data_IF_155761958541
#
_entry.id   IF_155761958541
#
_cell.length_a   1.000
_cell.length_b   1.000
_cell.length_c   1.000
_cell.angle_alpha   90.00
_cell.angle_beta   90.00
_cell.angle_gamma   90.00
#
_symmetry.space_group_name_H-M   'P 1'
#
loop_
_entity.id
_entity.type
_entity.pdbx_description
1 polymer ?
#
# COMPACT_ATOMS: atom_id res chain seq x y z
N UNK A 1 0.53 21.37 -20.51
CA UNK A 1 1.68 21.20 -19.67
C UNK A 1 1.98 20.16 -19.29
N UNK A 2 2.86 19.48 -19.68
CA UNK A 2 3.22 18.31 -18.59
C UNK A 2 4.30 18.53 -17.49
N UNK A 3 3.99 19.11 -16.42
CA UNK A 3 4.72 18.90 -14.76
C UNK A 3 5.07 17.53 -14.96
N UNK A 4 6.56 17.49 -15.53
CA UNK A 4 7.72 16.58 -15.16
C UNK A 4 7.94 16.15 -13.81
N UNK A 5 7.29 15.38 -12.80
CA UNK A 5 7.76 14.99 -11.72
C UNK A 5 8.92 14.29 -11.08
N UNK A 6 10.42 15.35 -10.88
CA UNK A 6 11.60 15.22 -10.74
C UNK A 6 11.71 13.85 -10.79
N UNK A 7 12.43 13.17 -11.61
CA UNK A 7 12.97 11.75 -11.85
C UNK A 7 11.82 10.18 -12.22
N UNK A 8 11.01 10.36 -12.09
CA UNK A 8 10.03 9.76 -12.14
C UNK A 8 9.92 9.44 -13.84
N UNK A 9 10.11 7.88 -14.38
CA UNK A 9 9.30 7.79 -15.89
C UNK A 9 8.32 6.76 -15.88
N UNK A 10 7.40 7.41 -16.13
CA UNK A 10 5.56 6.42 -16.52
C UNK A 10 5.89 5.54 -17.80
N UNK A 11 5.41 4.71 -17.01
CA UNK A 11 5.08 3.85 -17.90
C UNK A 11 3.62 3.41 -18.44
N UNK A 12 2.83 4.58 -18.95
CA UNK A 12 1.30 4.14 -19.71
C UNK A 12 0.61 4.80 -18.32
N UNK A 13 -0.60 5.32 -19.08
CA UNK A 13 -1.51 6.18 -18.28
C UNK A 13 -2.88 5.74 -18.78
N UNK A 14 -3.43 4.75 -18.57
CA UNK A 14 -4.97 4.67 -18.49
C UNK A 14 -5.63 5.44 -17.81
N UNK A 15 -7.01 5.85 -17.77
CA UNK A 15 -7.54 6.33 -17.08
C UNK A 15 -7.80 6.38 -15.63
N UNK A 16 -7.26 4.72 -15.26
CA UNK A 16 -7.68 3.91 -13.88
C UNK A 16 -6.39 3.61 -13.38
N UNK A 17 -5.53 3.60 -14.30
CA UNK A 17 -4.00 3.37 -13.75
C UNK A 17 -3.21 4.21 -14.44
N UNK A 18 -1.44 4.56 -13.59
CA UNK A 18 -0.62 4.91 -13.62
C UNK A 18 0.33 4.43 -12.75
N UNK A 19 1.48 3.73 -13.58
CA UNK A 19 2.73 3.02 -12.91
C UNK A 19 3.87 4.36 -13.76
N UNK A 20 4.75 4.01 -12.55
CA UNK A 20 6.16 5.15 -12.56
C UNK A 20 7.17 4.38 -11.85
N UNK A 21 8.46 4.83 -12.90
CA UNK A 21 9.44 4.06 -12.21
C UNK A 21 10.37 4.97 -11.62
N UNK A 22 11.10 4.86 -10.66
CA UNK A 22 12.08 6.29 -10.20
C UNK A 22 13.38 5.62 -10.07
N UNK A 23 14.49 5.19 -10.74
CA UNK A 23 15.67 5.09 -9.75
C UNK A 23 16.15 6.24 -9.08
N UNK A 24 17.18 5.28 -8.19
CA UNK A 24 17.29 5.78 -6.85
C UNK A 24 18.78 5.84 -6.64
N UNK A 25 19.88 6.95 -6.26
CA UNK A 25 20.92 6.95 -6.18
C UNK A 25 21.59 6.82 -4.95
N UNK A 26 21.04 5.87 -4.33
CA UNK A 26 22.16 4.98 -3.32
C UNK A 26 22.66 3.99 -2.61
N UNK A 27 23.33 3.67 -3.98
CA UNK A 27 23.97 2.45 -4.13
C UNK A 27 23.33 0.86 -4.48
N UNK A 28 22.03 1.05 -3.92
CA UNK A 28 21.10 -0.41 -4.29
C UNK A 28 20.93 -0.50 -5.46
N UNK A 29 20.51 -1.65 -5.91
CA UNK A 29 20.39 -2.02 -7.33
C UNK A 29 18.79 -1.84 -7.71
N UNK A 30 18.09 -1.68 -6.82
CA UNK A 30 16.90 -1.95 -6.92
C UNK A 30 16.03 -0.26 -7.09
N UNK A 31 15.46 0.19 -8.31
CA UNK A 31 14.51 1.71 -8.14
C UNK A 31 13.20 1.43 -7.12
N UNK A 32 13.03 3.02 -7.16
CA UNK A 32 11.57 2.66 -6.53
C UNK A 32 9.97 2.54 -8.07
N UNK A 33 9.57 1.87 -7.45
CA UNK A 33 8.14 2.15 -8.28
C UNK A 33 6.69 2.31 -7.61
N UNK A 34 6.22 3.11 -8.35
CA UNK A 34 5.04 3.66 -8.12
C UNK A 34 3.75 3.28 -8.80
N UNK A 35 2.31 2.55 -8.00
CA UNK A 35 1.29 2.10 -9.20
C UNK A 35 0.38 3.43 -8.03
N UNK A 36 -0.32 3.52 -9.41
CA UNK A 36 -1.74 4.37 -8.76
C UNK A 36 -2.93 3.80 -9.44
N UNK A 37 -3.94 3.75 -8.92
CA UNK A 37 -5.48 3.39 -9.28
C UNK A 37 -6.55 3.85 -8.57
N UNK A 38 -7.63 3.15 -9.11
CA UNK A 38 -9.07 4.26 -8.48
C UNK A 38 -9.26 3.08 -7.98
N UNK A 39 -10.28 3.20 -6.85
CA UNK A 39 -11.24 1.84 -6.37
C UNK A 39 -12.48 2.35 -5.67
N UNK A 40 -13.35 1.97 -6.26
CA UNK A 40 -14.87 1.89 -5.91
C UNK A 40 -15.01 1.63 -4.09
N UNK A 41 -13.93 1.82 -3.72
CA UNK A 41 -14.26 1.40 -2.03
C UNK A 41 -13.77 2.90 -1.18
N UNK A 42 -14.50 3.00 0.21
CA UNK A 42 -13.73 3.95 0.99
C UNK A 42 -12.55 3.74 1.55
N UNK A 43 -11.67 4.78 2.23
CA UNK A 43 -10.08 4.54 2.25
C UNK A 43 -10.21 3.49 3.40
N UNK A 44 -11.08 3.24 4.33
CA UNK A 44 -10.80 2.41 5.49
C UNK A 44 -11.50 0.76 4.87
N UNK A 45 -11.55 0.35 4.39
CA UNK A 45 -12.23 -0.90 3.62
C UNK A 45 -10.75 -1.42 2.53
N UNK A 46 -10.55 -0.25 2.12
CA UNK A 46 -9.31 -0.62 1.36
C UNK A 46 -8.31 -0.98 2.31
N UNK A 47 -8.08 -0.07 3.55
CA UNK A 47 -6.65 -0.69 4.31
C UNK A 47 -6.89 -1.93 4.89
N UNK A 48 -8.26 -2.54 5.46
CA UNK A 48 -8.56 -3.19 6.01
C UNK A 48 -8.52 -4.47 5.19
N UNK A 49 -8.80 -4.39 3.45
CA UNK A 49 -8.49 -5.63 2.94
C UNK A 49 -7.00 -5.96 2.49
N UNK A 50 -6.16 -4.85 2.93
CA UNK A 50 -4.99 -5.38 2.83
C UNK A 50 -4.07 -5.75 3.59
N UNK A 51 -4.81 -4.93 4.90
CA UNK A 51 -3.90 -5.34 5.98
C UNK A 51 -4.92 -7.38 6.46
N UNK A 52 -5.76 -7.86 6.45
CA UNK A 52 -6.68 -8.87 7.06
C UNK A 52 -7.25 -9.75 5.48
N UNK A 53 -7.06 -9.47 4.50
CA UNK A 53 -8.29 -10.26 3.39
C UNK A 53 -7.10 -10.22 2.20
N UNK A 54 -5.85 -10.27 2.59
CA UNK A 54 -4.65 -10.75 1.38
C UNK A 54 -5.29 -11.61 0.33
N UNK A 55 -6.02 -13.02 0.92
CA UNK A 55 -6.05 -14.03 0.21
C UNK A 55 -7.09 -13.91 -0.81
N UNK A 56 -8.05 -12.56 -0.84
CA UNK A 56 -9.16 -12.00 -1.71
C UNK A 56 -8.66 -11.41 -2.95
N UNK A 57 -7.50 -11.19 -3.40
CA UNK A 57 -6.97 -10.73 -4.20
C UNK A 57 -5.31 -10.97 -4.75
N UNK A 58 -4.81 -11.40 -3.85
CA UNK A 58 -3.33 -12.42 -3.64
C UNK A 58 -3.55 -13.42 -4.39
N UNK A 59 -3.87 -14.38 -5.47
CA UNK A 59 -3.59 -15.09 -6.16
C UNK A 59 -2.03 -16.09 -5.62
N UNK A 60 -1.25 -15.51 -5.27
CA UNK A 60 0.34 -16.18 -4.92
C UNK A 60 0.24 -16.21 -3.44
N UNK A 61 -0.72 -15.43 -2.54
CA UNK A 61 -1.12 -15.94 -0.95
C UNK A 61 -1.27 -17.32 -0.82
N UNK A 62 -0.35 -17.36 0.22
CA UNK A 62 -0.28 -19.18 0.64
C UNK A 62 -1.09 -19.01 2.01
N UNK A 63 0.02 -18.36 3.21
CA UNK A 63 -0.65 -18.01 4.49
C UNK A 63 0.31 -16.70 4.85
N UNK A 64 -0.07 -16.45 6.27
CA UNK A 64 0.28 -15.00 6.94
C UNK A 64 -0.61 -15.18 8.48
N UNK A 65 0.11 -15.06 9.05
CA UNK A 65 -0.17 -14.52 10.63
C UNK A 65 0.33 -13.27 11.19
N UNK A 66 0.04 -12.47 12.17
CA UNK A 66 0.37 -11.61 12.60
C UNK A 66 1.23 -12.32 14.06
N UNK A 67 2.79 -12.12 14.48
CA UNK A 67 3.97 -12.84 15.35
C UNK A 67 3.98 -11.98 16.23
N UNK A 68 3.52 -10.66 16.41
CA UNK A 68 3.68 -9.74 17.87
C UNK A 68 3.08 -8.40 17.33
N UNK A 69 2.19 -8.36 18.35
CA UNK A 69 1.00 -6.63 18.20
C UNK A 69 2.13 -5.71 18.93
N UNK A 70 2.99 -4.76 18.51
CA UNK A 70 3.66 -4.24 18.70
C UNK A 70 2.75 -2.29 19.24
N UNK A 71 2.08 -1.98 19.08
CA UNK A 71 0.40 -1.71 19.71
C UNK A 71 -0.50 -1.20 18.83
N UNK A 72 -1.44 -0.59 19.04
CA UNK A 72 -2.99 -0.37 18.13
C UNK A 72 -2.95 -0.60 16.94
N UNK A 73 -2.04 -0.15 15.84
CA UNK A 73 -1.71 0.61 14.36
C UNK A 73 -0.67 -0.01 14.01
N UNK A 74 0.55 -0.91 14.83
CA UNK A 74 1.60 -1.57 14.49
C UNK A 74 1.67 -2.60 14.69
N UNK A 75 2.04 -3.92 14.05
CA UNK A 75 2.35 -5.14 14.08
C UNK A 75 4.05 -5.73 13.10
N UNK A 76 4.07 -6.62 13.95
CA UNK A 76 5.12 -7.74 12.86
C UNK A 76 4.32 -8.78 12.31
N UNK A 77 4.10 -8.61 10.79
CA UNK A 77 3.51 -10.07 10.20
C UNK A 77 4.37 -10.53 9.46
N UNK A 78 4.48 -11.93 9.18
CA UNK A 78 5.01 -12.99 8.17
C UNK A 78 3.95 -13.61 7.24
N UNK A 79 4.38 -13.28 6.24
CA UNK A 79 3.81 -14.20 5.20
C UNK A 79 4.32 -15.19 4.25
N UNK A 80 3.76 -15.99 3.40
CA UNK A 80 4.32 -16.60 2.09
C UNK A 80 3.90 -16.54 0.95
N UNK A 81 4.21 -15.96 -0.23
CA UNK A 81 3.97 -16.23 -1.02
C UNK A 81 4.23 -17.17 -2.39
N UNK A 82 3.45 -17.75 -3.34
CA UNK A 82 4.15 -18.38 -4.06
C UNK A 82 4.69 -17.57 -5.53
N UNK A 83 5.46 -18.37 -6.02
CA UNK A 83 6.69 -18.03 -7.33
C UNK A 83 5.70 -19.13 -8.86
N UNK A 84 5.93 -18.35 -9.08
CA UNK A 84 6.20 -19.27 -10.65
C UNK A 84 7.45 -20.36 -10.73
N UNK A 85 7.18 -21.60 -11.15
CA UNK A 85 8.14 -22.80 -11.41
C UNK A 85 9.56 -21.92 -12.41
N UNK A 86 10.70 -22.38 -12.03
CA UNK A 86 11.51 -22.80 -11.45
C UNK A 86 11.17 -22.06 -9.72
N UNK A 87 11.34 -21.25 -9.49
CA UNK A 87 11.58 -20.11 -8.48
C UNK A 87 10.87 -20.69 -7.32
N UNK A 88 11.64 -21.20 -5.90
CA UNK A 88 11.13 -20.72 -4.48
C UNK A 88 10.20 -19.96 -4.53
N UNK A 89 9.29 -20.71 -3.64
CA UNK A 89 8.29 -19.49 -2.47
C UNK A 89 9.05 -18.72 -2.12
N UNK A 90 8.34 -17.48 -1.99
CA UNK A 90 8.93 -16.15 -1.04
C UNK A 90 8.04 -16.15 0.35
N UNK A 91 9.13 -15.79 1.66
CA UNK A 91 8.95 -15.67 2.90
C UNK A 91 9.21 -14.27 3.14
N UNK A 92 8.31 -13.62 3.58
CA UNK A 92 8.20 -12.42 4.14
C UNK A 92 7.98 -12.25 5.77
N UNK A 93 8.69 -11.44 6.44
CA UNK A 93 8.65 -10.61 7.84
C UNK A 93 8.60 -9.10 7.96
N UNK A 94 7.43 -8.30 8.14
CA UNK A 94 7.80 -7.19 8.20
C UNK A 94 6.93 -6.65 9.25
N UNK A 95 7.54 -5.50 9.58
CA UNK A 95 6.78 -4.31 10.33
C UNK A 95 5.96 -3.56 9.44
N UNK A 96 4.37 -3.62 9.71
CA UNK A 96 3.23 -3.07 9.28
C UNK A 96 2.54 -1.93 10.31
N UNK A 97 2.81 -0.65 9.50
CA UNK A 97 2.05 0.73 10.17
C UNK A 97 1.12 1.01 10.14
N UNK A 98 0.25 1.41 10.54
CA UNK A 98 -0.98 2.31 9.37
C UNK A 98 -1.40 3.38 10.28
N UNK A 99 -2.22 4.34 9.49
CA UNK A 99 -3.05 5.66 10.04
C UNK A 99 -4.45 5.60 8.99
N UNK A 100 -5.20 6.02 10.24
CA UNK A 100 -6.77 6.40 9.71
C UNK A 100 -7.16 7.69 9.96
N UNK A 101 -8.21 8.24 9.28
CA UNK A 101 -8.48 8.93 8.86
C UNK A 101 -7.50 11.13 9.28
N UNK A 102 -6.51 10.43 8.06
CA UNK A 102 -5.70 11.37 8.30
C UNK A 102 -6.12 12.52 6.98
N UNK A 103 -6.39 13.98 7.72
CA UNK A 103 -6.68 14.84 6.72
C UNK A 103 -5.96 15.57 6.08
N UNK A 104 -5.59 15.19 4.49
CA UNK A 104 -5.28 16.08 3.60
C UNK A 104 -5.00 17.28 3.13
N UNK A 105 -4.56 18.34 3.62
CA UNK A 105 -5.01 19.81 3.17
C UNK A 105 -4.73 19.72 1.71
N UNK A 106 -5.58 21.00 0.91
CA UNK A 106 -5.30 20.87 -0.29
C UNK A 106 -3.79 20.97 -1.72
N UNK A 107 -3.00 21.30 -0.60
CA UNK A 107 -1.80 21.61 -1.08
C UNK A 107 -0.75 20.36 -1.27
N UNK A 108 -0.52 20.04 -2.49
CA UNK A 108 0.10 18.81 -3.47
C UNK A 108 1.54 17.90 -2.42
N UNK A 109 1.92 18.87 -1.39
CA UNK A 109 3.04 18.91 -0.74
C UNK A 109 2.96 18.01 0.16
N UNK A 110 1.82 17.63 0.81
CA UNK A 110 1.48 16.55 1.67
C UNK A 110 1.70 15.08 1.64
N UNK A 111 1.57 15.15 0.61
CA UNK A 111 1.42 13.40 -0.79
C UNK A 111 2.77 13.30 -0.78
N UNK A 112 3.93 14.14 -1.00
CA UNK A 112 5.21 13.71 -1.37
C UNK A 112 5.42 13.49 0.21
N UNK A 113 5.20 14.15 1.31
CA UNK A 113 5.44 14.25 2.64
C UNK A 113 5.41 12.91 3.57
N UNK A 114 4.11 12.21 3.25
CA UNK A 114 3.86 10.94 3.88
C UNK A 114 4.24 10.27 3.38
N UNK A 115 4.66 9.99 1.74
CA UNK A 115 5.59 8.81 1.03
C UNK A 115 6.79 8.77 1.06
N UNK A 116 6.83 10.01 1.51
CA UNK A 116 9.01 10.26 1.91
C UNK A 116 9.23 9.98 3.08
N UNK A 117 8.67 9.89 4.26
CA UNK A 117 9.24 10.25 5.37
C UNK A 117 9.09 8.96 6.08
N UNK A 118 9.66 8.11 7.09
CA UNK A 118 9.35 6.70 7.99
C UNK A 118 8.15 7.42 8.91
N UNK A 119 6.97 6.40 9.12
CA UNK A 119 6.15 7.64 9.82
C UNK A 119 7.23 7.26 11.27
N UNK A 120 6.62 8.74 11.83
CA UNK A 120 7.77 8.80 13.32
C UNK A 120 6.56 7.45 14.18
N UNK A 121 7.61 6.68 14.66
CA UNK A 121 6.68 5.62 16.16
C UNK A 121 6.83 6.74 17.22
N UNK A 122 5.98 7.19 17.65
CA UNK A 122 5.36 8.03 18.74
C UNK A 122 4.00 8.42 19.14
N UNK A 123 3.76 7.68 20.21
CA UNK A 123 2.49 7.80 21.56
C UNK A 123 1.06 9.19 20.93
N UNK A 124 0.27 8.24 20.83
CA UNK A 124 -0.84 9.07 20.76
C UNK A 124 -1.01 9.90 22.35
N UNK A 125 -1.16 11.18 22.41
CA UNK A 125 -1.67 12.43 22.85
C UNK A 125 -2.46 12.54 22.87
N UNK A 126 -3.53 11.83 23.25
CA UNK A 126 -5.50 12.41 23.85
C UNK A 126 -5.23 14.00 24.48
N UNK A 127 -5.54 14.75 23.36
CA UNK A 127 -6.07 16.14 24.31
C UNK A 127 -7.20 16.59 23.84
N UNK A 128 -7.94 16.26 24.92
CA UNK A 128 -9.29 16.63 24.90
C UNK A 128 -9.37 18.15 25.13
N UNK A 129 -10.18 18.89 24.41
CA UNK A 129 -11.15 20.23 24.62
C UNK A 129 -12.13 20.42 24.00
N UNK A 130 -12.96 20.63 24.93
CA UNK A 130 -13.76 21.26 24.93
C UNK A 130 -14.62 22.11 24.27
N UNK A 131 -14.97 22.76 22.97
CA UNK A 131 -15.39 24.57 22.69
C UNK A 131 -17.19 24.68 22.28
N UNK A 132 -17.92 24.55 23.07
CA UNK A 132 -19.12 24.81 21.93
C UNK A 132 -19.32 25.96 21.50
N UNK A 133 -19.63 26.00 20.35
CA UNK A 133 -19.59 27.51 19.38
C UNK A 133 -20.45 27.17 18.05
N UNK A 134 -21.87 27.04 18.27
CA UNK A 134 -22.92 27.07 16.86
C UNK A 134 -22.43 28.60 16.38
N UNK A 135 -22.15 28.40 14.96
CA UNK A 135 -22.83 29.38 13.98
C UNK A 135 -22.60 28.65 12.70
N UNK A 136 -23.56 28.99 12.23
CA UNK A 136 -24.15 28.68 10.64
C UNK A 136 -23.16 28.61 9.40
N UNK A 137 -22.86 27.35 8.21
CA UNK A 137 -22.83 27.36 7.16
C UNK A 137 -22.20 28.24 6.04
N UNK A 138 -21.10 27.75 5.55
CA UNK A 138 -21.03 27.40 4.29
C UNK A 138 -18.96 27.73 3.97
N UNK A 139 -18.71 26.88 4.28
CA UNK A 139 -17.26 26.37 3.19
C UNK A 139 -16.70 25.19 3.10
N UNK A 140 -17.79 24.37 1.95
CA UNK A 140 -16.98 23.23 2.14
C UNK A 140 -16.15 22.83 1.60
N UNK A 141 -14.80 23.53 2.23
CA UNK A 141 -13.60 23.01 1.99
C UNK A 141 -13.33 21.26 1.96
N UNK A 142 -13.53 21.18 0.83
CA UNK A 142 -13.33 19.18 0.48
C UNK A 142 -12.27 18.37 0.95
N UNK A 143 -12.42 18.35 2.64
CA UNK A 143 -11.75 17.57 3.63
C UNK A 143 -11.45 15.93 3.46
N UNK A 144 -9.86 15.54 2.25
CA UNK A 144 -9.99 14.39 2.03
C UNK A 144 -9.57 13.56 3.09
N UNK A 145 -10.14 12.95 3.76
CA UNK A 145 -10.11 11.96 4.31
C UNK A 145 -8.44 10.60 3.62
N UNK A 146 -7.82 10.67 4.49
CA UNK A 146 -7.02 8.99 3.99
C UNK A 146 -6.58 8.06 5.20
N UNK A 147 -6.24 7.12 4.69
CA UNK A 147 -5.45 6.13 5.28
C UNK A 147 -4.33 5.64 4.47
N UNK A 148 -3.31 5.60 5.27
CA UNK A 148 -1.55 4.85 5.18
C UNK A 148 -1.16 3.88 5.33
N UNK A 149 -0.81 2.69 5.11
CA UNK A 149 -0.43 1.69 5.60
C UNK A 149 1.34 1.76 5.18
N UNK A 150 2.18 1.63 5.82
CA UNK A 150 3.76 1.61 5.42
C UNK A 150 4.48 0.13 6.06
N UNK A 151 4.58 -0.64 5.43
CA UNK A 151 5.43 -2.06 5.38
C UNK A 151 6.96 -2.33 4.95
N UNK A 152 7.81 -2.64 6.05
CA UNK A 152 9.32 -2.50 5.79
C UNK A 152 9.67 -3.80 6.66
N UNK A 153 10.58 -5.00 5.70
CA UNK A 153 11.38 -5.75 6.09
C UNK A 153 12.00 -6.01 7.54
N UNK A 154 11.78 -6.82 8.65
CA UNK A 154 12.42 -6.84 9.64
C UNK A 154 12.98 -7.84 10.04
N UNK A 155 14.22 -8.42 10.46
CA UNK A 155 14.65 -9.38 11.35
C UNK A 155 13.66 -9.62 12.78
N UNK A 156 12.60 -11.07 12.94
CA UNK A 156 12.29 -11.10 14.24
C UNK A 156 12.51 -12.34 14.94
N UNK A 157 13.10 -12.53 16.15
CA UNK A 157 13.78 -14.37 16.70
C UNK A 157 12.50 -15.31 16.25
N UNK A 158 11.21 -14.64 16.23
CA UNK A 158 10.42 -16.02 16.16
C UNK A 158 9.75 -16.11 14.62
N UNK A 159 10.41 -15.43 13.39
CA UNK A 159 10.14 -15.39 12.48
C UNK A 159 11.19 -15.22 11.43
N UNK A 160 11.95 -16.54 11.52
CA UNK A 160 13.07 -17.56 10.78
C UNK A 160 12.51 -17.84 9.35
N UNK A 161 13.20 -17.48 8.43
CA UNK A 161 12.72 -18.06 7.00
C UNK A 161 12.70 -19.75 6.93
N UNK A 162 12.21 -20.45 6.58
CA UNK A 162 11.81 -21.53 6.55
C UNK A 162 12.67 -21.86 5.19
N UNK A 163 13.28 -23.16 5.59
CA UNK A 163 14.93 -23.51 4.55
C UNK A 163 14.85 -23.78 3.07
N UNK A 164 13.03 -24.13 2.75
CA UNK A 164 12.19 -24.35 1.33
C UNK A 164 11.95 -23.40 1.07
N UNK A 165 12.40 -21.77 1.63
CA UNK A 165 11.26 -21.00 1.45
C UNK A 165 12.94 -19.82 1.11
N UNK A 166 12.55 -18.49 0.06
CA UNK A 166 13.53 -17.39 -0.15
C UNK A 166 13.00 -16.10 0.75
N UNK A 167 13.84 -15.76 1.83
CA UNK A 167 13.05 -14.32 2.31
C UNK A 167 13.43 -13.14 1.04
N UNK A 168 12.57 -12.67 0.99
CA UNK A 168 12.16 -11.21 0.44
C UNK A 168 12.83 -10.17 1.61
N UNK A 169 13.62 -9.13 0.88
CA UNK A 169 13.33 -7.94 1.65
C UNK A 169 13.04 -6.42 1.10
N UNK A 170 11.63 -6.19 1.81
CA UNK A 170 10.73 -5.09 1.74
C UNK A 170 11.58 -3.97 2.04
N UNK A 171 12.13 -3.16 1.08
CA UNK A 171 12.93 -1.75 1.39
C UNK A 171 12.24 -0.83 1.70
N UNK A 172 10.91 -0.88 0.70
CA UNK A 172 10.23 0.01 1.11
C UNK A 172 8.55 -0.50 0.62
N UNK A 173 7.26 -0.55 1.08
CA UNK A 173 5.78 -0.94 0.78
C UNK A 173 5.03 0.07 1.60
N UNK A 174 4.69 1.27 0.64
CA UNK A 174 4.00 2.32 1.25
C UNK A 174 2.32 2.28 0.85
N UNK A 175 1.36 2.06 0.71
CA UNK A 175 0.28 2.56 0.64
C UNK A 175 -0.62 4.03 1.25
N UNK A 176 -0.65 4.70 0.42
CA UNK A 176 -1.43 6.35 0.52
C UNK A 176 -2.53 5.82 0.12
N UNK A 177 -4.05 5.60 0.38
CA UNK A 177 -5.28 5.60 -0.06
C UNK A 177 -6.01 7.13 0.09
N UNK A 178 -6.85 7.78 -0.68
CA UNK A 178 -7.07 9.02 -0.71
C UNK A 178 -8.70 8.51 -0.80
N UNK A 179 -9.28 9.14 -0.13
CA UNK A 179 -10.81 9.59 -0.55
C UNK A 179 -10.66 10.59 -1.75
N UNK A 180 -11.46 10.26 -3.04
CA UNK A 180 -12.10 10.55 -4.45
C UNK A 180 -13.39 10.47 -4.39
N UNK A 181 -13.74 11.52 -4.06
CA UNK A 181 -15.20 11.82 -4.41
C UNK A 181 -16.12 10.58 -3.78
N UNK A 182 -17.25 10.57 -4.47
CA UNK A 182 -18.59 9.26 -3.70
C UNK A 182 -18.29 8.57 -3.24
N UNK A 183 -17.60 7.63 -2.48
CA UNK A 183 -17.45 6.65 -2.05
C UNK A 183 -16.09 5.93 -3.04
N UNK A 184 -15.30 6.51 -3.50
CA UNK A 184 -13.77 6.01 -4.38
C UNK A 184 -12.86 5.99 -3.64
N UNK A 185 -12.00 5.40 -3.82
CA UNK A 185 -10.60 6.09 -3.37
C UNK A 185 -9.59 6.17 -4.68
N UNK A 186 -8.31 6.96 -3.99
CA UNK A 186 -7.61 6.71 -5.03
C UNK A 186 -6.40 6.29 -4.03
N UNK A 187 -5.74 5.00 -4.76
CA UNK A 187 -4.65 4.23 -3.86
C UNK A 187 -3.35 4.37 -5.26
N UNK A 188 -2.72 4.88 -4.45
CA UNK A 188 -1.16 4.80 -4.44
C UNK A 188 -0.63 3.94 -3.56
N UNK A 189 0.65 3.27 -4.50
CA UNK A 189 1.02 2.16 -3.65
C UNK A 189 2.67 2.77 -4.42
N UNK A 190 3.92 2.68 -3.64
CA UNK A 190 5.22 2.58 -3.84
C UNK A 190 5.72 1.31 -3.24
N UNK A 191 6.48 0.99 -4.38
CA UNK A 191 7.01 -0.33 -3.20
C UNK A 191 8.42 -0.49 -4.27
N UNK A 192 9.35 -0.91 -3.30
CA UNK A 192 10.49 -1.07 -3.31
C UNK A 192 11.01 -2.84 -2.84
N UNK A 193 10.98 -3.81 -3.64
CA UNK A 193 10.79 -4.64 -2.79
C UNK A 193 11.81 -5.61 -3.98
N UNK A 194 13.25 -6.52 -2.49
CA UNK A 194 13.77 -7.49 -3.48
C UNK A 194 13.34 -9.00 -3.24
N UNK A 195 12.58 -9.23 -4.25
CA UNK A 195 12.28 -10.71 -4.07
C UNK A 195 13.41 -11.70 -4.14
N UNK A 196 14.47 -11.04 -4.07
CA UNK A 196 15.62 -12.40 -4.43
C UNK A 196 15.89 -12.90 -5.44
N UNK A 197 17.22 -13.30 -6.18
CA UNK A 197 16.86 -14.30 -7.04
C UNK A 197 16.77 -14.12 -8.88
N UNK A 198 16.34 -12.60 -8.94
CA UNK A 198 16.15 -11.61 -10.17
C UNK A 198 17.15 -10.79 -10.46
N UNK A 199 17.26 -10.79 -11.91
CA UNK A 199 18.34 -9.94 -12.04
C UNK A 199 18.80 -8.38 -11.66
N UNK A 200 18.89 -7.21 -12.17
CA UNK A 200 18.87 -6.14 -12.43
C UNK A 200 17.59 -5.90 -13.22
N UNK A 201 17.50 -6.22 -14.66
CA UNK A 201 17.09 -5.84 -15.35
C UNK A 201 15.60 -6.29 -15.48
N UNK A 202 15.13 -7.63 -14.76
CA UNK A 202 14.14 -7.86 -14.50
C UNK A 202 13.13 -7.08 -13.39
N UNK A 203 13.99 -6.77 -12.43
CA UNK A 203 13.19 -5.45 -11.85
C UNK A 203 12.86 -4.16 -12.62
N UNK A 204 13.81 -3.76 -13.22
CA UNK A 204 13.96 -2.63 -14.16
C UNK A 204 12.57 -2.42 -15.05
N UNK A 205 12.44 -3.65 -15.63
CA UNK A 205 11.35 -4.30 -16.63
C UNK A 205 9.60 -4.65 -16.35
N UNK A 206 10.04 -5.86 -15.61
CA UNK A 206 9.20 -6.77 -15.13
C UNK A 206 8.50 -6.70 -14.19
N UNK A 207 9.25 -5.97 -12.97
CA UNK A 207 8.59 -5.92 -11.51
C UNK A 207 7.13 -5.05 -11.39
N UNK A 208 7.13 -3.78 -12.25
CA UNK A 208 6.22 -2.82 -12.85
C UNK A 208 4.91 -4.04 -13.15
N UNK A 209 4.89 -4.78 -13.71
CA UNK A 209 3.82 -5.90 -13.70
C UNK A 209 3.31 -6.42 -12.86
N UNK A 210 3.75 -6.85 -12.49
CA UNK A 210 3.49 -7.43 -10.66
C UNK A 210 3.50 -6.52 -10.04
N UNK A 211 3.15 -5.69 -9.75
CA UNK A 211 2.81 -4.35 -9.45
C UNK A 211 1.52 -4.21 -10.02
N UNK A 212 1.46 -3.59 -10.52
CA UNK A 212 -0.08 -3.40 -11.73
C UNK A 212 -0.72 -4.47 -11.62
N UNK A 213 -0.61 -6.16 -11.97
CA UNK A 213 -1.69 -7.12 -11.60
C UNK A 213 -1.57 -7.09 -10.12
N UNK A 214 -0.77 -6.97 -8.67
CA UNK A 214 -1.29 -6.78 -7.70
C UNK A 214 -2.44 -5.57 -7.59
N UNK A 215 -2.31 -4.34 -7.69
CA UNK A 215 -2.83 -3.64 -7.89
C UNK A 215 -4.49 -3.67 -8.28
N UNK A 216 -4.25 -4.42 -9.56
CA UNK A 216 -5.84 -4.05 -10.23
C UNK A 216 -6.33 -5.63 -9.13
N UNK A 217 -6.04 -6.52 -8.64
CA UNK A 217 -6.82 -7.26 -7.91
C UNK A 217 -7.12 -7.22 -6.73
N UNK A 218 -6.43 -6.46 -6.04
CA UNK A 218 -6.61 -5.54 -4.64
C UNK A 218 -8.07 -4.63 -5.11
N UNK A 219 -7.98 -3.93 -6.62
CA UNK A 219 -9.55 -3.41 -6.68
C UNK A 219 -10.74 -4.62 -7.45
N UNK A 220 -10.37 -5.30 -8.24
CA UNK A 220 -11.72 -6.52 -8.79
C UNK A 220 -11.93 -6.85 -7.55
N UNK A 221 -11.09 -6.87 -6.15
CA UNK A 221 -11.43 -7.52 -4.75
C UNK A 221 -12.32 -7.20 -4.39
N UNK A 222 -13.25 -5.76 -4.83
CA UNK A 222 -14.29 -4.97 -4.12
C UNK A 222 -15.72 -5.01 -5.03
N UNK A 223 -15.26 -5.53 -6.16
CA UNK A 223 -16.30 -6.15 -7.33
C UNK A 223 -17.57 -6.82 -7.31
N UNK A 224 -17.23 -7.79 -6.68
CA UNK A 224 -17.73 -8.88 -5.90
C UNK A 224 -18.28 -8.82 -4.75
N UNK A 225 -18.03 -7.68 -3.93
CA UNK A 225 -18.99 -7.40 -2.80
C UNK A 225 -20.65 -6.99 -3.29
N UNK A 226 -20.45 -6.24 -4.26
CA UNK A 226 -21.90 -5.42 -4.94
C UNK A 226 -23.00 -6.44 -5.60
N UNK A 227 -22.67 -7.80 -6.08
CA UNK A 227 -23.35 -8.97 -6.88
C UNK A 227 -23.80 -9.61 -5.86
N UNK A 228 -24.82 -9.50 -4.62
CA UNK A 228 -25.93 -10.03 -3.85
C UNK A 228 -26.55 -10.91 -4.79
N UNK A 229 -26.72 -12.45 -4.23
CA UNK A 229 -27.89 -12.89 -5.14
C UNK A 229 -28.84 -11.96 -5.45
N UNK A 230 -29.69 -11.90 -6.66
CA UNK A 230 -30.46 -12.01 -7.02
C UNK A 230 -31.59 -13.30 -6.63
N UNK A 231 -32.75 -12.94 -5.28
CA UNK A 231 -33.64 -13.45 -4.90
C UNK A 231 -35.05 -13.27 -5.57
N UNK A 232 -34.80 -14.23 -6.98
CA UNK A 232 -36.34 -14.58 -7.48
C UNK A 232 -37.46 -14.34 -7.17
N UNK A 233 -38.42 -13.71 -6.25
CA UNK A 233 -39.39 -13.86 -6.03
C UNK A 233 -40.38 -14.52 -7.15
#
# INVERSE_FOLDING_TARGET
SYTKLKGWTSFGKNNDLDLAFKKLDDGHPLGLWKCSIEIEAPPIEILNRLLNERNLWDDDFQSGNIIEKLNRNTHVYQYTINSMAPLASRYFCEVRSWRTNIQLNTNGSYQNKILSKNLPIGSSSSTSSSAIGSFNSTQNSQQREACVLVCTSIEHPNARCPPKLVRAVTLASRYLIQSYGCGKSKVTHLSRVDLMGRSHEWYSKVYGSILTRSMTKLRDSFVHINTGPETKV
#
